data_IF_167107384250
#
_entry.id   IF_167107384250
#
_cell.length_a   1.000
_cell.length_b   1.000
_cell.length_c   1.000
_cell.angle_alpha   90.00
_cell.angle_beta   90.00
_cell.angle_gamma   90.00
#
_symmetry.space_group_name_H-M   'P 1'
#
loop_
_entity.id
_entity.type
_entity.pdbx_description
1 polymer ?
#
# COMPACT_ATOMS: atom_id res chain seq x y z
N UNK A 1 -13.63 -5.00 25.72
CA UNK A 1 -12.69 -5.27 24.95
C UNK A 1 -12.76 -5.29 23.06
N UNK A 2 -13.90 -6.27 23.14
CA UNK A 2 -14.37 -5.97 21.33
C UNK A 2 -15.08 -4.27 20.93
N UNK A 3 -15.25 -3.32 21.84
CA UNK A 3 -15.16 -2.18 21.14
C UNK A 3 -14.23 -1.29 20.67
N UNK A 4 -13.27 -1.43 21.65
CA UNK A 4 -11.25 -0.91 21.45
C UNK A 4 -11.24 -1.78 19.55
N UNK A 5 -11.06 -2.57 19.51
CA UNK A 5 -11.00 -3.23 18.41
C UNK A 5 -11.84 -3.24 17.31
N UNK A 6 -12.82 -1.95 17.28
CA UNK A 6 -13.22 -1.85 15.98
C UNK A 6 -12.42 -1.03 15.48
N UNK A 7 -12.74 -0.66 14.32
CA UNK A 7 -12.11 -0.13 13.18
C UNK A 7 -11.67 1.21 12.85
N UNK A 8 -13.08 2.11 13.45
CA UNK A 8 -12.81 3.15 13.88
C UNK A 8 -11.81 4.18 15.13
N UNK A 9 -12.71 3.18 16.38
CA UNK A 9 -11.94 3.58 17.37
C UNK A 9 -11.06 2.68 17.68
N UNK A 10 -10.15 1.93 16.80
CA UNK A 10 -8.91 1.63 17.07
C UNK A 10 -8.22 2.61 16.45
N UNK A 11 -8.50 3.10 15.29
CA UNK A 11 -7.68 4.09 14.52
C UNK A 11 -7.08 5.55 15.20
N UNK A 12 -8.33 5.61 15.31
CA UNK A 12 -8.81 7.08 16.90
C UNK A 12 -7.69 6.96 18.13
N UNK A 13 -7.24 5.61 18.41
CA UNK A 13 -6.44 5.04 19.37
C UNK A 13 -4.33 5.04 19.13
N UNK A 14 -4.83 4.77 17.47
CA UNK A 14 -3.45 4.72 17.10
C UNK A 14 -3.05 6.03 16.72
N UNK A 15 -3.94 6.50 16.19
CA UNK A 15 -3.34 8.28 15.58
C UNK A 15 -2.46 8.58 16.87
N UNK A 16 -3.15 9.22 18.58
CA UNK A 16 -1.92 9.67 19.17
C UNK A 16 -1.01 9.15 19.58
N UNK A 17 -1.08 7.52 19.54
CA UNK A 17 0.32 6.59 19.55
C UNK A 17 1.33 7.43 18.65
N UNK A 18 0.58 6.99 17.24
CA UNK A 18 2.12 7.54 16.08
C UNK A 18 2.26 9.11 16.66
N UNK A 19 1.70 9.99 16.56
CA UNK A 19 1.93 11.60 17.24
C UNK A 19 3.03 11.67 18.32
N UNK A 20 2.66 11.10 19.22
CA UNK A 20 4.01 10.58 20.51
C UNK A 20 5.04 10.13 20.17
N UNK A 21 5.11 8.60 19.59
CA UNK A 21 6.08 8.16 18.67
C UNK A 21 6.90 9.27 18.02
N UNK A 22 6.28 10.02 16.81
CA UNK A 22 7.04 10.80 16.07
C UNK A 22 7.41 12.05 17.36
N UNK A 23 6.76 12.32 17.80
CA UNK A 23 6.91 13.59 18.61
C UNK A 23 8.29 13.18 20.08
N UNK A 24 8.37 12.03 20.24
CA UNK A 24 9.61 11.69 21.27
C UNK A 24 10.78 11.06 20.30
N UNK A 25 10.67 10.32 18.95
CA UNK A 25 11.77 10.31 18.04
C UNK A 25 12.64 11.89 17.67
N UNK A 26 11.73 12.90 17.37
CA UNK A 26 11.98 13.93 17.29
C UNK A 26 12.68 14.97 18.62
N UNK A 27 12.34 14.44 19.91
CA UNK A 27 12.90 14.80 20.90
C UNK A 27 14.31 14.70 21.03
N UNK A 28 14.45 13.25 21.04
CA UNK A 28 15.80 12.27 20.62
C UNK A 28 16.30 12.33 19.66
N UNK A 29 15.98 13.07 18.05
CA UNK A 29 17.17 14.01 17.34
C UNK A 29 18.37 14.42 17.90
N UNK A 30 19.58 14.49 17.37
CA UNK A 30 20.04 15.62 17.80
C UNK A 30 20.54 16.86 16.89
N UNK A 31 20.64 18.27 17.69
CA UNK A 31 20.63 19.34 16.64
C UNK A 31 20.85 19.26 15.19
N UNK A 32 19.83 19.92 14.98
CA UNK A 32 19.49 19.68 13.07
C UNK A 32 20.41 21.25 13.13
N UNK A 33 21.30 21.08 11.87
CA UNK A 33 21.72 22.15 10.96
C UNK A 33 21.41 22.46 9.40
N UNK A 34 20.47 22.91 9.23
CA UNK A 34 19.97 23.29 8.07
C UNK A 34 20.80 23.26 6.67
N UNK A 35 21.01 22.37 6.13
CA UNK A 35 22.09 22.73 4.92
C UNK A 35 20.96 21.89 3.41
N UNK A 36 20.97 22.42 2.48
CA UNK A 36 19.91 22.40 1.00
C UNK A 36 20.97 20.81 0.86
N UNK A 37 21.74 20.54 0.91
CA UNK A 37 22.30 19.31 0.58
C UNK A 37 21.94 18.22 1.32
N UNK A 38 21.62 18.40 2.71
CA UNK A 38 21.07 17.36 3.71
C UNK A 38 19.63 16.98 3.20
N UNK A 39 18.88 17.82 2.81
CA UNK A 39 17.86 17.77 1.71
C UNK A 39 17.22 17.24 0.87
N UNK A 40 18.36 17.23 -0.07
CA UNK A 40 18.94 16.88 -1.32
C UNK A 40 18.81 15.00 -1.65
N UNK A 41 18.22 14.72 -2.55
CA UNK A 41 18.23 13.01 -2.92
C UNK A 41 19.26 12.54 -2.93
N UNK A 42 19.55 11.30 -2.64
CA UNK A 42 20.87 11.39 -2.66
C UNK A 42 21.28 10.69 -3.34
N UNK A 43 22.06 10.67 -4.55
CA UNK A 43 22.76 10.79 -6.19
C UNK A 43 23.49 10.15 -6.01
N UNK A 44 24.35 9.12 -4.85
CA UNK A 44 25.29 8.18 -5.00
C UNK A 44 26.71 9.09 -5.19
N UNK A 45 26.31 10.27 -4.66
CA UNK A 45 27.90 11.57 -4.82
C UNK A 45 27.41 12.12 -5.97
N UNK A 46 26.91 11.88 -6.63
CA UNK A 46 26.25 12.45 -8.06
C UNK A 46 24.98 13.81 -7.55
N UNK A 47 24.67 14.58 -9.23
CA UNK A 47 23.66 15.39 -8.81
C UNK A 47 22.63 14.64 -8.68
N UNK A 48 21.72 14.75 -8.19
CA UNK A 48 20.31 14.09 -8.12
C UNK A 48 19.41 14.21 -9.67
N UNK A 49 19.10 13.65 -10.20
CA UNK A 49 18.14 13.74 -11.77
C UNK A 49 16.95 14.76 -10.78
N UNK A 50 16.49 15.71 -11.44
CA UNK A 50 15.20 16.75 -10.92
C UNK A 50 14.32 16.22 -11.50
N UNK A 51 14.30 15.04 -12.57
CA UNK A 51 12.71 14.78 -12.73
C UNK A 51 12.64 12.77 -12.59
N UNK A 52 11.56 12.58 -12.21
CA UNK A 52 11.25 11.47 -11.78
C UNK A 52 11.64 10.36 -13.15
N UNK A 53 12.55 9.82 -12.47
CA UNK A 53 13.04 8.38 -13.95
C UNK A 53 12.11 7.20 -13.50
N UNK A 54 10.85 6.95 -13.96
CA UNK A 54 10.22 6.24 -13.77
C UNK A 54 9.74 5.52 -15.68
N UNK A 55 10.91 5.32 -16.40
CA UNK A 55 10.78 4.36 -17.37
C UNK A 55 10.62 2.91 -16.93
N UNK A 56 9.09 2.14 -18.05
CA UNK A 56 8.90 1.76 -17.96
C UNK A 56 7.90 1.05 -16.56
N UNK A 57 7.27 1.54 -15.56
CA UNK A 57 6.46 0.94 -15.05
C UNK A 57 5.19 0.36 -15.32
N UNK A 58 4.74 0.15 -17.23
CA UNK A 58 4.14 -0.53 -17.51
C UNK A 58 3.49 -2.20 -17.31
N UNK A 59 4.53 -2.84 -17.12
CA UNK A 59 4.42 -3.99 -16.66
C UNK A 59 4.03 -4.30 -15.17
N UNK A 60 4.61 -2.94 -13.68
CA UNK A 60 3.85 -2.75 -12.71
C UNK A 60 2.24 -2.66 -12.55
N UNK A 61 1.90 -1.85 -13.69
CA UNK A 61 0.45 -1.73 -13.39
C UNK A 61 -0.01 -3.37 -13.82
N UNK A 62 0.19 -4.46 -15.01
CA UNK A 62 -0.90 -5.72 -14.78
C UNK A 62 -0.57 -6.39 -13.80
N UNK A 63 0.90 -6.64 -12.92
CA UNK A 63 0.92 -6.58 -11.45
C UNK A 63 0.26 -6.10 -10.52
N UNK A 64 0.21 -5.14 -10.18
CA UNK A 64 -0.72 -4.41 -9.66
C UNK A 64 -2.50 -4.63 -9.71
N UNK A 65 -2.79 -5.12 -11.28
CA UNK A 65 -3.96 -5.36 -11.33
C UNK A 65 -4.28 -6.65 -10.71
N UNK A 66 -3.44 -7.63 -10.83
CA UNK A 66 -3.39 -8.91 -10.96
C UNK A 66 -3.40 -8.81 -9.31
N UNK A 67 -2.88 -8.06 -8.53
CA UNK A 67 -3.03 -8.75 -7.36
C UNK A 67 -4.53 -8.11 -6.33
N UNK A 68 -4.83 -6.82 -7.63
CA UNK A 68 -6.05 -5.62 -7.08
C UNK A 68 -7.45 -6.98 -7.23
N UNK A 69 -7.49 -7.60 -8.25
CA UNK A 69 -8.49 -8.91 -8.83
C UNK A 69 -8.34 -10.08 -7.86
N UNK A 70 -7.48 -10.42 -7.53
CA UNK A 70 -7.17 -11.72 -6.35
C UNK A 70 -7.19 -11.19 -5.26
N UNK A 71 -7.27 -9.70 -4.94
CA UNK A 71 -7.79 -9.74 -3.39
C UNK A 71 -9.43 -9.19 -3.47
N UNK A 72 -10.14 -8.85 -5.00
CA UNK A 72 -11.35 -8.94 -5.35
C UNK A 72 -11.67 -10.40 -5.14
N UNK A 73 -11.50 -10.99 -5.55
CA UNK A 73 -11.04 -12.49 -5.28
C UNK A 73 -11.66 -13.50 -3.74
N UNK A 74 -10.63 -12.93 -3.07
CA UNK A 74 -10.80 -13.37 -1.53
C UNK A 74 -11.84 -12.51 -0.58
N UNK A 75 -11.91 -11.04 -1.56
CA UNK A 75 -13.32 -10.58 -0.49
C UNK A 75 -14.58 -11.46 -0.87
N UNK A 76 -14.95 -11.91 -2.65
CA UNK A 76 -16.44 -12.32 -3.02
C UNK A 76 -15.92 -13.79 -2.26
N UNK A 77 -14.85 -14.75 -1.94
CA UNK A 77 -14.87 -16.25 -1.12
C UNK A 77 -15.42 -15.84 0.40
N UNK A 78 -14.38 -14.54 0.65
CA UNK A 78 -14.78 -14.97 2.07
C UNK A 78 -15.97 -13.96 2.49
N UNK A 79 -16.24 -13.39 1.93
CA UNK A 79 -17.97 -12.69 2.39
C UNK A 79 -19.21 -12.96 1.55
N UNK A 80 -18.58 -13.82 0.78
CA UNK A 80 -20.02 -14.57 0.10
C UNK A 80 -20.60 -15.60 0.36
N UNK A 81 -21.81 -15.65 -0.05
CA UNK A 81 -22.47 -16.95 0.30
C UNK A 81 -22.04 -17.96 -0.60
N UNK A 82 -21.58 -19.49 -0.19
CA UNK A 82 -22.06 -20.51 -1.24
C UNK A 82 -23.08 -21.08 -1.83
N UNK A 83 -23.47 -20.21 -3.17
CA UNK A 83 -24.60 -20.70 -3.95
C UNK A 83 -24.35 -20.51 -5.03
N UNK A 84 -25.16 -21.18 -5.76
CA UNK A 84 -25.05 -21.17 -7.24
C UNK A 84 -24.54 -19.79 -7.41
N UNK A 85 -25.41 -18.55 -7.41
CA UNK A 85 -25.27 -17.06 -7.95
C UNK A 85 -23.63 -16.72 -7.53
N UNK A 86 -22.73 -17.33 -7.01
CA UNK A 86 -21.18 -17.07 -6.37
C UNK A 86 -20.31 -17.68 -7.94
N UNK A 87 -21.05 -18.54 -8.52
CA UNK A 87 -20.07 -19.63 -9.66
C UNK A 87 -20.08 -18.46 -10.90
N UNK A 88 -20.87 -17.61 -11.27
CA UNK A 88 -20.13 -16.54 -12.28
C UNK A 88 -19.31 -15.64 -12.20
N UNK A 89 -19.32 -15.39 -10.71
CA UNK A 89 -18.36 -14.29 -10.37
C UNK A 89 -16.50 -14.39 -10.00
N UNK A 90 -16.79 -16.35 -9.57
CA UNK A 90 -15.64 -17.02 -9.43
C UNK A 90 -15.03 -17.27 -10.95
N UNK A 91 -16.15 -17.53 -11.88
CA UNK A 91 -15.47 -18.05 -13.40
C UNK A 91 -14.48 -16.76 -13.67
N UNK A 92 -15.21 -15.76 -13.97
CA UNK A 92 -14.65 -14.30 -14.15
C UNK A 92 -13.61 -13.76 -13.71
N UNK A 93 -13.85 -13.95 -11.96
CA UNK A 93 -12.49 -13.71 -11.50
C UNK A 93 -10.82 -14.97 -11.70
N UNK A 94 -11.63 -16.20 -12.01
CA UNK A 94 -10.39 -16.80 -12.91
C UNK A 94 -10.09 -16.47 -13.90
N UNK A 95 -11.15 -16.09 -15.04
CA UNK A 95 -10.57 -16.32 -16.52
C UNK A 95 -10.01 -14.75 -16.37
N UNK A 96 -9.90 -13.85 -15.39
CA UNK A 96 -9.31 -12.04 -15.81
C UNK A 96 -7.94 -12.67 -15.26
N UNK A 97 -8.07 -13.06 -14.20
CA UNK A 97 -6.84 -13.37 -13.46
C UNK A 97 -5.79 -14.80 -14.34
N UNK A 98 -6.37 -15.13 -15.02
CA UNK A 98 -5.39 -16.16 -15.82
C UNK A 98 -4.78 -15.34 -17.23
N UNK A 99 -5.86 -14.65 -17.60
CA UNK A 99 -5.62 -13.23 -18.92
C UNK A 99 -4.66 -12.07 -18.44
N UNK A 100 -4.30 -11.74 -17.12
CA UNK A 100 -3.18 -11.00 -16.76
C UNK A 100 -1.76 -11.48 -16.37
N UNK A 101 -2.39 -13.19 -16.10
CA UNK A 101 -1.16 -14.24 -16.37
C UNK A 101 -0.34 -14.03 -17.52
N UNK A 102 -1.12 -14.24 -18.83
CA UNK A 102 -0.94 -14.49 -20.00
C UNK A 102 -0.77 -13.13 -20.48
N UNK A 103 -1.02 -11.93 -20.33
CA UNK A 103 -0.01 -11.17 -20.59
C UNK A 103 -1.08 -10.24 -21.68
#
# INVERSE_FOLDING_TARGET
>A
MEILLTPPLAFLIYIPLVLVIYWVGTRLAGPAKDNPVKSSAYGSGEEAPTRSAAPGYSPFFVIALFFAILHLGMLVLGLGSFTTAIVPFLVGLILALVALLLG
#
